data_IF_073310818323
#
_entry.id   IF_073310818323
#
_cell.length_a   1.000
_cell.length_b   1.000
_cell.length_c   1.000
_cell.angle_alpha   90.00
_cell.angle_beta   90.00
_cell.angle_gamma   90.00
#
_symmetry.space_group_name_H-M   'P 1'
#
loop_
_entity.id
_entity.type
_entity.pdbx_description
1 polymer ?
#
# COMPACT_ATOMS: atom_id res chain seq x y z
N UNK A 1 -4.29 8.33 -18.82
CA UNK A 1 -3.78 8.21 -17.35
C UNK A 1 -4.83 8.85 -16.58
N UNK A 2 -5.63 10.00 -17.03
CA UNK A 2 -6.70 10.85 -16.03
C UNK A 2 -7.52 9.93 -15.86
N UNK A 3 -8.02 8.64 -16.41
CA UNK A 3 -9.11 7.92 -15.92
C UNK A 3 -8.12 6.71 -14.76
N UNK A 4 -7.27 6.34 -14.93
CA UNK A 4 -6.51 5.72 -13.60
C UNK A 4 -6.32 6.14 -12.56
N UNK A 5 -6.21 7.96 -12.75
CA UNK A 5 -5.55 8.39 -11.39
C UNK A 5 -6.88 8.87 -10.43
N UNK A 6 -7.90 9.44 -11.72
CA UNK A 6 -9.44 9.47 -11.11
C UNK A 6 -9.50 7.84 -10.13
N UNK A 7 -9.70 7.29 -11.01
CA UNK A 7 -10.32 5.74 -10.45
C UNK A 7 -9.06 5.41 -8.94
N UNK A 8 -7.47 5.64 -8.89
CA UNK A 8 -7.01 5.53 -7.80
C UNK A 8 -7.57 6.63 -6.34
N UNK A 9 -7.54 8.17 -7.05
CA UNK A 9 -8.24 9.17 -6.05
C UNK A 9 -9.44 9.04 -5.44
N UNK A 10 -10.34 8.04 -6.00
CA UNK A 10 -11.73 8.03 -5.51
C UNK A 10 -11.76 6.97 -4.49
N UNK A 11 -12.94 7.58 -3.59
CA UNK A 11 -13.34 7.91 -2.12
C UNK A 11 -13.08 6.32 -1.68
N UNK A 12 -12.87 5.42 -0.75
CA UNK A 12 -13.11 4.27 -0.30
C UNK A 12 -14.09 4.00 -0.12
N UNK A 13 -14.76 2.63 -0.53
CA UNK A 13 -15.78 2.03 -0.43
C UNK A 13 -16.44 1.85 1.40
N UNK A 14 -16.87 1.52 1.95
CA UNK A 14 -17.96 1.43 3.14
C UNK A 14 -16.58 0.03 3.76
N UNK A 15 -16.23 0.17 4.48
CA UNK A 15 -15.40 -0.79 5.39
C UNK A 15 -13.63 -1.23 4.22
N UNK A 16 -13.75 -0.20 3.15
CA UNK A 16 -12.34 -0.32 2.60
C UNK A 16 -11.44 0.69 3.15
N UNK A 17 -10.30 -0.03 3.14
CA UNK A 17 -9.03 1.14 3.38
C UNK A 17 -8.59 1.50 1.82
N UNK A 18 -8.24 2.64 1.06
CA UNK A 18 -8.18 2.94 -0.03
C UNK A 18 -6.69 3.95 0.49
N UNK A 19 -5.35 3.32 -0.82
CA UNK A 19 -4.50 4.93 -0.80
C UNK A 19 -4.37 4.73 -2.16
N UNK A 20 -3.93 5.83 -2.70
CA UNK A 20 -3.29 5.93 -4.09
C UNK A 20 -1.62 6.57 -4.29
N UNK A 21 -0.90 5.56 -3.96
CA UNK A 21 0.29 5.71 -4.19
C UNK A 21 1.32 5.62 -5.30
N UNK A 22 1.89 7.02 -5.42
CA UNK A 22 2.86 7.62 -6.49
C UNK A 22 4.58 7.16 -6.39
N UNK A 23 4.04 6.97 -5.62
CA UNK A 23 5.92 7.01 -5.14
C UNK A 23 6.00 5.81 -4.02
N UNK A 24 7.67 5.53 -4.42
CA UNK A 24 7.93 3.91 -3.24
C UNK A 24 7.49 4.72 -1.89
N UNK A 25 7.86 5.96 -1.32
CA UNK A 25 7.78 6.53 -0.26
C UNK A 25 6.10 6.11 0.01
N UNK A 26 5.47 6.46 -0.45
CA UNK A 26 4.02 6.49 -0.25
C UNK A 26 3.09 5.47 -0.41
N UNK A 27 4.21 4.26 -0.73
CA UNK A 27 3.91 2.57 -0.30
C UNK A 27 4.57 2.26 0.96
N UNK A 28 5.58 2.60 1.13
CA UNK A 28 5.96 2.47 2.45
C UNK A 28 5.18 2.66 3.64
N UNK A 29 4.55 4.03 3.43
CA UNK A 29 4.05 4.24 4.30
C UNK A 29 2.46 4.15 4.40
N UNK A 30 2.06 3.70 3.33
CA UNK A 30 1.15 2.55 3.54
C UNK A 30 0.88 1.38 4.57
N UNK A 31 2.34 0.74 4.01
CA UNK A 31 2.32 -0.85 4.39
C UNK A 31 2.91 -0.64 5.88
N UNK A 32 3.77 0.40 6.42
CA UNK A 32 3.79 0.88 7.81
C UNK A 32 2.26 1.25 8.89
N UNK A 33 1.38 1.95 7.89
CA UNK A 33 -0.02 1.94 8.30
C UNK A 33 -0.63 0.64 8.46
N UNK A 34 -0.47 -0.25 7.76
CA UNK A 34 -1.51 -1.86 7.74
C UNK A 34 -0.90 -2.64 8.58
N UNK A 35 0.46 -2.81 8.89
CA UNK A 35 1.41 -3.57 9.68
C UNK A 35 1.81 -2.74 10.85
N UNK A 36 1.95 -2.00 11.04
CA UNK A 36 2.57 -0.99 11.70
C UNK A 36 3.67 -0.59 11.59
N UNK A 37 4.11 0.35 12.27
CA UNK A 37 5.82 0.78 12.50
C UNK A 37 6.70 -0.22 13.48
N UNK A 38 7.80 -0.19 13.09
CA UNK A 38 8.50 -0.79 13.83
C UNK A 38 8.45 -0.62 15.47
N UNK A 39 7.93 0.86 15.47
CA UNK A 39 8.21 1.04 16.54
C UNK A 39 6.13 0.48 17.30
N UNK A 40 5.52 0.17 16.52
CA UNK A 40 4.38 -0.38 17.02
C UNK A 40 4.62 -2.26 17.44
N UNK A 41 5.84 -2.74 16.09
CA UNK A 41 5.53 -3.97 16.52
C UNK A 41 6.78 -4.35 17.06
N UNK A 42 7.81 -3.83 17.68
CA UNK A 42 8.99 -4.07 18.28
C UNK A 42 9.98 -4.47 17.64
N UNK A 43 9.54 -5.28 16.24
CA UNK A 43 10.73 -6.07 15.66
C UNK A 43 11.18 -5.16 14.78
N UNK A 44 12.32 -5.60 14.35
CA UNK A 44 13.08 -4.57 12.60
C UNK A 44 12.75 -5.10 12.09
N UNK A 45 12.70 -4.49 10.06
CA UNK A 45 12.27 -5.14 8.60
C UNK A 45 13.51 -6.44 9.14
N UNK A 46 13.33 -7.58 8.47
CA UNK A 46 14.45 -8.70 8.51
C UNK A 46 14.69 -9.58 9.16
N UNK A 47 14.20 -9.24 10.59
CA UNK A 47 14.79 -9.78 11.64
C UNK A 47 13.67 -11.33 12.12
N UNK A 48 12.69 -11.26 11.72
CA UNK A 48 11.59 -12.48 12.40
C UNK A 48 10.49 -11.77 10.70
N UNK A 49 9.62 -13.43 10.42
CA UNK A 49 8.26 -13.31 10.07
C UNK A 49 7.45 -12.82 10.85
N UNK A 50 6.45 -12.11 10.42
CA UNK A 50 5.60 -11.73 10.84
C UNK A 50 4.10 -12.06 9.97
N UNK A 51 3.21 -12.84 10.66
CA UNK A 51 2.17 -13.18 10.07
C UNK A 51 1.27 -11.99 10.69
N UNK A 52 0.79 -11.16 9.51
CA UNK A 52 -0.75 -9.98 9.22
C UNK A 52 -1.86 -10.46 8.74
N UNK A 53 -2.49 -10.30 9.41
CA UNK A 53 -4.08 -10.20 8.59
C UNK A 53 -4.59 -9.41 8.24
N UNK A 54 -4.35 -8.91 6.37
CA UNK A 54 -4.77 -7.83 5.71
C UNK A 54 -6.07 -8.25 6.01
N UNK A 55 -7.15 -7.13 6.51
CA UNK A 55 -8.55 -7.39 6.18
C UNK A 55 -8.48 -7.23 4.21
N UNK A 56 -9.90 -8.33 3.82
CA UNK A 56 -9.81 -8.18 2.75
C UNK A 56 -10.56 -6.86 1.38
N UNK A 57 -10.31 -6.04 2.09
CA UNK A 57 -10.96 -5.29 1.90
C UNK A 57 -9.72 -3.34 1.74
N UNK A 58 -8.69 -4.02 1.63
CA UNK A 58 -7.20 -3.02 1.66
C UNK A 58 -6.95 -3.07 0.11
N UNK A 59 -7.28 -2.06 -0.61
CA UNK A 59 -6.28 -1.83 -1.49
C UNK A 59 -5.49 -0.71 -2.22
N UNK A 60 -4.33 -1.35 -2.81
CA UNK A 60 -3.36 -0.32 -3.20
C UNK A 60 -3.82 0.15 -4.85
N UNK A 61 -3.41 0.96 -4.92
CA UNK A 61 -3.33 1.01 -6.60
C UNK A 61 -1.60 1.29 -6.55
N UNK A 62 -1.13 0.68 -7.82
CA UNK A 62 0.22 1.17 -7.67
C UNK A 62 0.65 1.61 -9.24
N UNK A 63 0.93 2.50 -9.81
CA UNK A 63 1.47 2.56 -11.61
C UNK A 63 2.31 1.20 -11.78
N UNK A 64 1.42 0.68 -13.04
CA UNK A 64 2.29 -0.38 -13.75
C UNK A 64 3.37 -0.10 -14.05
N UNK A 65 4.21 -0.61 -13.73
CA UNK A 65 5.67 -0.08 -14.24
C UNK A 65 5.49 -0.70 -15.50
N UNK A 66 6.28 0.35 -16.82
CA UNK A 66 6.02 -0.11 -18.18
C UNK A 66 7.28 -0.79 -18.31
N UNK A 67 6.97 -2.02 -19.00
CA UNK A 67 8.61 -2.76 -19.13
C UNK A 67 9.22 -1.62 -19.91
N UNK A 68 10.80 -1.38 -18.85
CA UNK A 68 11.74 -0.98 -19.70
C UNK A 68 11.94 -1.83 -20.67
N UNK A 69 11.49 -1.86 -21.79
CA UNK A 69 12.01 -2.60 -23.07
C UNK A 69 13.68 -2.49 -22.43
N UNK A 70 14.12 -3.92 -22.20
CA UNK A 70 15.58 -4.22 -22.75
C UNK A 70 15.62 -3.58 -24.40
#
# INVERSE_FOLDING_TARGET
MRRTLEQCEAKPTKGETKTCATSLESMLQFVAAIIGSEAKLGIKPGKAPVCHFFPVKHLMWVPQPSQATK
#
